data_IF_442160666593
#
_entry.id   IF_442160666593
#
_cell.length_a   1.000
_cell.length_b   1.000
_cell.length_c   1.000
_cell.angle_alpha   90.00
_cell.angle_beta   90.00
_cell.angle_gamma   90.00
#
_symmetry.space_group_name_H-M   'P 1'
#
loop_
_entity.id
_entity.type
_entity.pdbx_description
1 polymer ?
#
# COMPACT_ATOMS: atom_id res chain seq x y z
N UNK A 1 -9.84 4.16 14.79
CA UNK A 1 -9.14 3.94 13.97
C UNK A 1 -7.84 2.95 14.45
N UNK A 2 -7.90 1.57 13.64
CA UNK A 2 -6.66 0.78 13.15
C UNK A 2 -5.45 0.71 12.65
N UNK A 3 -4.75 1.07 13.35
CA UNK A 3 -3.22 0.65 12.90
C UNK A 3 -3.27 -0.65 12.29
N UNK A 4 -2.18 -0.77 10.64
CA UNK A 4 -1.76 -1.77 10.15
C UNK A 4 -1.11 -1.42 9.05
N UNK A 5 -0.02 -2.50 8.82
CA UNK A 5 0.45 -2.82 7.64
C UNK A 5 0.14 -3.95 6.56
N UNK A 6 0.80 -3.15 5.60
CA UNK A 6 -0.23 -4.05 4.37
C UNK A 6 1.53 -5.05 4.18
N UNK A 7 1.06 -6.22 4.32
CA UNK A 7 2.23 -7.35 4.37
C UNK A 7 2.16 -8.21 2.53
N UNK A 8 1.64 -7.63 2.40
CA UNK A 8 1.36 -8.73 0.38
C UNK A 8 0.25 -7.49 -0.15
N UNK A 9 0.86 -7.65 -1.84
CA UNK A 9 0.31 -6.86 -2.93
C UNK A 9 0.61 -7.81 -3.72
N UNK A 10 -1.08 -8.39 -4.33
CA UNK A 10 -0.86 -9.51 -5.32
C UNK A 10 0.06 -8.98 -6.63
N UNK A 11 0.99 -9.75 -6.89
CA UNK A 11 1.42 -9.25 -8.74
C UNK A 11 1.04 -9.55 -9.72
N UNK A 12 -0.70 -9.86 -9.47
CA UNK A 12 -1.43 -9.62 -10.56
C UNK A 12 -2.54 -8.70 -10.60
N UNK A 13 -3.24 -8.32 -11.54
CA UNK A 13 -3.94 -7.27 -11.34
C UNK A 13 -5.25 -8.00 -11.94
N UNK A 14 -6.25 -7.83 -11.01
CA UNK A 14 -7.50 -8.41 -11.25
C UNK A 14 -8.92 -7.51 -11.59
N UNK A 15 -9.72 -7.58 -12.12
CA UNK A 15 -10.81 -6.91 -12.94
C UNK A 15 -12.21 -6.80 -11.96
N UNK A 16 -12.68 -5.70 -11.58
CA UNK A 16 -14.11 -5.85 -10.87
C UNK A 16 -15.22 -6.15 -11.62
N UNK A 17 -16.21 -7.04 -11.91
CA UNK A 17 -16.89 -7.54 -13.03
C UNK A 17 -18.01 -7.14 -13.14
N UNK A 18 -18.16 -5.58 -12.03
CA UNK A 18 -19.32 -4.67 -12.21
C UNK A 18 -19.23 -3.05 -12.79
N UNK A 19 -17.73 -3.01 -12.50
CA UNK A 19 -17.25 -1.76 -12.67
C UNK A 19 -16.29 -1.81 -14.11
N UNK A 20 -15.86 -3.04 -14.23
CA UNK A 20 -14.65 -3.01 -15.44
C UNK A 20 -13.25 -2.75 -14.95
N UNK A 21 -13.34 -1.92 -13.37
CA UNK A 21 -12.37 -1.72 -12.93
C UNK A 21 -10.83 -2.23 -12.85
N UNK A 22 -9.67 -2.08 -12.54
CA UNK A 22 -8.66 -2.88 -12.61
C UNK A 22 -8.26 -2.66 -10.84
N UNK A 23 -8.14 -3.60 -10.41
CA UNK A 23 -7.89 -3.59 -8.84
C UNK A 23 -6.52 -4.47 -8.55
N UNK A 24 -5.79 -4.26 -7.31
CA UNK A 24 -5.07 -4.90 -6.51
C UNK A 24 -5.48 -5.55 -5.57
N UNK A 25 -5.44 -7.15 -5.07
CA UNK A 25 -5.55 -7.42 -3.52
C UNK A 25 -4.38 -7.02 -2.81
N UNK A 26 -4.90 -7.09 -1.77
CA UNK A 26 -3.56 -6.90 -0.52
C UNK A 26 -4.33 -7.65 0.32
N UNK A 27 -3.18 -7.85 1.34
CA UNK A 27 -3.29 -8.11 2.91
C UNK A 27 -2.77 -7.13 3.56
N UNK A 28 -3.32 -7.32 4.81
CA UNK A 28 -3.26 -6.55 5.90
C UNK A 28 -3.39 -7.05 7.17
N UNK A 29 -2.09 -6.70 8.12
CA UNK A 29 -1.86 -7.20 9.30
C UNK A 29 -2.02 -6.00 9.92
N UNK A 30 -3.46 -6.10 10.26
CA UNK A 30 -3.86 -5.39 12.33
C UNK A 30 -3.31 -5.46 13.07
N UNK A 31 -2.50 -4.09 13.17
CA UNK A 31 -1.80 -4.20 14.52
C UNK A 31 -2.31 -4.62 16.02
N UNK A 32 -1.73 -5.51 16.79
CA UNK A 32 -2.56 -5.95 17.91
C UNK A 32 -2.67 -5.41 19.17
N UNK A 33 -1.73 -4.46 19.41
CA UNK A 33 -1.69 -3.55 20.44
C UNK A 33 -2.99 -2.29 20.12
N UNK A 34 -3.03 -1.97 18.60
CA UNK A 34 -3.99 -1.26 18.58
C UNK A 34 -5.21 -1.45 18.45
N UNK A 35 -5.58 -2.83 18.62
CA UNK A 35 -6.70 -3.93 18.43
C UNK A 35 -7.54 -3.82 19.74
N UNK A 36 -6.09 -4.07 21.17
CA UNK A 36 -6.74 -3.82 22.05
C UNK A 36 -7.26 -2.37 22.15
N UNK A 37 -6.60 -1.57 22.27
CA UNK A 37 -6.93 -0.30 23.04
C UNK A 37 -8.10 0.04 22.23
N UNK A 38 -8.63 -0.64 21.06
CA UNK A 38 -10.20 -0.41 20.96
C UNK A 38 -11.28 -0.69 22.34
N UNK A 39 -10.60 -1.48 23.13
CA UNK A 39 -11.99 -1.90 23.77
C UNK A 39 -12.61 -2.98 23.61
N UNK A 40 -13.59 -3.04 23.86
CA UNK A 40 -14.72 -4.03 23.72
C UNK A 40 -15.05 -4.77 21.95
N UNK A 41 -14.09 -4.03 21.14
CA UNK A 41 -14.06 -4.58 20.17
C UNK A 41 -13.83 -5.43 19.59
N UNK A 42 -14.50 -6.86 19.31
CA UNK A 42 -13.80 -7.70 18.73
C UNK A 42 -13.87 -7.97 17.20
N UNK A 43 -12.82 -8.06 16.40
CA UNK A 43 -12.58 -7.99 14.92
C UNK A 43 -13.52 -9.20 14.45
N UNK A 44 -14.47 -9.79 13.99
CA UNK A 44 -15.15 -10.58 13.28
C UNK A 44 -14.04 -10.84 12.04
N UNK A 45 -14.55 -11.94 11.51
CA UNK A 45 -14.88 -12.65 9.91
C UNK A 45 -15.75 -12.08 9.27
N UNK A 46 -15.40 -11.34 8.11
CA UNK A 46 -16.34 -11.05 7.17
C UNK A 46 -16.78 -9.75 7.48
N UNK A 47 -16.45 -9.00 8.80
CA UNK A 47 -16.54 -7.45 9.55
C UNK A 47 -16.34 -6.38 7.61
N UNK A 48 -16.95 -5.82 7.30
CA UNK A 48 -16.42 -5.07 6.20
C UNK A 48 -15.45 -4.17 6.94
N UNK A 49 -14.89 -3.11 6.07
CA UNK A 49 -13.83 -2.46 6.91
C UNK A 49 -13.32 -1.75 5.72
N UNK A 50 -13.36 0.01 5.78
CA UNK A 50 -12.50 0.90 5.40
C UNK A 50 -11.30 1.26 5.41
N UNK A 51 -10.73 1.19 4.69
CA UNK A 51 -9.13 0.91 5.03
C UNK A 51 -8.67 2.14 3.79
N UNK A 52 -7.55 3.20 4.85
CA UNK A 52 -7.21 4.10 3.95
C UNK A 52 -5.39 4.18 3.84
N UNK A 53 -4.73 3.32 2.82
CA UNK A 53 -3.45 2.92 2.54
C UNK A 53 -2.93 4.27 2.29
N UNK A 54 -2.31 5.06 2.79
CA UNK A 54 -1.07 5.92 2.91
C UNK A 54 -0.32 5.05 1.59
N UNK A 55 -0.29 5.71 0.54
CA UNK A 55 0.60 5.59 -0.59
C UNK A 55 2.32 6.11 -0.43
N UNK A 56 3.18 6.40 -1.36
CA UNK A 56 4.23 6.61 -1.35
C UNK A 56 3.68 8.70 -0.97
N UNK A 57 4.99 9.00 -0.02
CA UNK A 57 5.02 10.41 -0.38
C UNK A 57 6.08 10.75 -0.70
N UNK A 58 5.88 11.46 -2.13
CA UNK A 58 6.78 11.97 -2.86
C UNK A 58 7.31 13.56 -2.20
N UNK A 59 8.67 13.95 -1.85
CA UNK A 59 8.62 15.41 -1.65
C UNK A 59 8.80 15.87 -2.86
N UNK A 60 8.75 17.59 -3.04
CA UNK A 60 9.21 18.01 -4.23
C UNK A 60 10.28 17.93 -4.22
N UNK A 61 11.80 18.19 -3.01
CA UNK A 61 12.83 17.68 -3.65
C UNK A 61 13.29 16.50 -4.24
N UNK A 62 12.41 15.37 -4.17
CA UNK A 62 12.40 13.87 -4.61
C UNK A 62 12.18 14.06 -6.23
N UNK A 63 11.17 14.53 -6.49
CA UNK A 63 10.99 15.14 -7.98
C UNK A 63 12.13 15.21 -8.76
N UNK A 64 12.78 16.59 -8.28
CA UNK A 64 13.58 17.20 -8.75
C UNK A 64 14.67 16.12 -8.80
N UNK A 65 15.59 15.80 -7.88
CA UNK A 65 16.60 14.98 -7.66
C UNK A 65 16.26 13.37 -8.80
N UNK A 66 14.84 12.50 -8.75
CA UNK A 66 15.55 11.38 -9.62
C UNK A 66 15.36 11.36 -11.01
N UNK A 67 15.59 12.67 -12.21
CA UNK A 67 16.39 12.44 -13.04
C UNK A 67 17.95 12.20 -13.25
N UNK A 68 18.29 13.21 -12.24
CA UNK A 68 19.62 13.32 -12.17
C UNK A 68 20.44 11.53 -11.86
N UNK A 69 20.00 11.09 -10.73
CA UNK A 69 19.97 9.64 -10.46
C UNK A 69 19.57 8.97 -11.01
N UNK A 70 18.31 8.97 -11.93
CA UNK A 70 18.25 7.68 -13.29
C UNK A 70 19.17 7.72 -14.25
N UNK A 71 19.78 8.77 -14.49
CA UNK A 71 20.72 8.99 -15.68
C UNK A 71 21.93 8.66 -15.59
N UNK A 72 22.32 9.21 -14.02
CA UNK A 72 23.55 7.92 -13.91
C UNK A 72 23.66 6.36 -13.75
N UNK A 73 22.49 6.10 -13.25
CA UNK A 73 22.46 4.84 -12.92
C UNK A 73 22.20 4.01 -14.68
N UNK A 74 21.27 4.45 -15.41
CA UNK A 74 21.47 4.11 -17.05
C UNK A 74 22.55 4.54 -17.53
N UNK A 75 23.51 5.14 -17.36
CA UNK A 75 24.83 4.90 -17.60
C UNK A 75 25.98 4.22 -17.35
N UNK A 76 25.97 3.94 -16.19
CA UNK A 76 26.71 2.68 -15.73
C UNK A 76 26.20 1.47 -16.31
N UNK A 77 25.56 1.31 -16.71
CA UNK A 77 24.63 -0.02 -17.57
C UNK A 77 25.21 0.27 -18.97
N UNK A 78 26.10 0.71 -19.66
CA UNK A 78 26.57 1.22 -20.89
C UNK A 78 28.18 1.39 -20.70
N UNK A 79 28.18 1.29 -19.60
CA UNK A 79 30.27 0.72 -20.06
C UNK A 79 30.71 -0.33 -19.75
#
# INVERSE_FOLDING_TARGET
MVTGKVTYVAGDRLIERQTNLPYYSVMILADAESLRAIGDFKLQAGMPAEVYIAGVSQTALQYVIEPITSTIRRSGRQM
#
